data_IF_485929986059
#
_entry.id   IF_485929986059
#
_cell.length_a   1.000
_cell.length_b   1.000
_cell.length_c   1.000
_cell.angle_alpha   90.00
_cell.angle_beta   90.00
_cell.angle_gamma   90.00
#
_symmetry.space_group_name_H-M   'P 1'
#
loop_
_entity.id
_entity.type
_entity.pdbx_description
1 polymer ?
#
# COMPACT_ATOMS: atom_id res chain seq x y z
N UNK A 1 16.74 -11.01 8.51
CA UNK A 1 15.88 -10.84 9.01
C UNK A 1 14.62 -11.78 8.66
N UNK A 2 13.93 -12.22 7.45
CA UNK A 2 12.96 -13.10 7.19
C UNK A 2 13.07 -14.53 7.30
N UNK A 3 13.77 -14.94 8.01
CA UNK A 3 13.99 -16.58 8.10
C UNK A 3 14.88 -16.81 9.46
N UNK A 4 14.06 -18.32 9.86
CA UNK A 4 14.04 -18.84 11.11
C UNK A 4 13.93 -18.62 11.87
N UNK A 5 14.55 -18.81 12.91
CA UNK A 5 13.49 -18.82 14.35
C UNK A 5 13.52 -17.37 14.79
N UNK A 6 14.15 -16.64 14.36
CA UNK A 6 14.40 -15.19 14.27
C UNK A 6 13.66 -14.01 13.81
N UNK A 7 12.75 -14.71 12.73
CA UNK A 7 11.63 -13.70 12.20
C UNK A 7 10.76 -13.26 12.92
N UNK A 8 10.38 -12.28 12.85
CA UNK A 8 10.00 -11.14 13.55
C UNK A 8 7.98 -11.64 13.50
N UNK A 9 7.13 -11.05 14.68
CA UNK A 9 6.26 -11.32 14.45
C UNK A 9 5.54 -10.10 13.59
N UNK A 10 6.22 -8.73 13.80
CA UNK A 10 5.66 -7.51 12.96
C UNK A 10 7.44 -7.32 12.39
N UNK A 11 6.63 -7.16 10.58
CA UNK A 11 8.56 -5.83 10.70
C UNK A 11 7.91 -4.83 10.28
N UNK A 12 8.28 -3.74 10.58
CA UNK A 12 8.08 -2.50 10.83
C UNK A 12 9.46 -2.33 9.62
N UNK A 13 9.36 -1.14 8.59
CA UNK A 13 10.48 -0.95 7.84
C UNK A 13 9.71 1.25 7.64
N UNK A 14 10.81 1.68 8.22
CA UNK A 14 10.40 2.85 7.98
C UNK A 14 11.80 3.62 6.90
N UNK A 15 11.94 2.88 5.10
CA UNK A 15 12.95 3.16 4.37
C UNK A 15 12.31 3.61 3.41
N UNK A 16 13.18 4.29 2.42
CA UNK A 16 12.71 4.16 0.84
C UNK A 16 12.11 3.22 0.16
N UNK A 17 10.93 3.20 -0.70
CA UNK A 17 10.37 2.46 -1.78
C UNK A 17 11.12 2.82 -2.59
N UNK A 18 11.61 1.39 -3.83
CA UNK A 18 11.96 1.48 -4.94
C UNK A 18 10.97 1.87 -5.34
N UNK A 19 11.25 2.42 -6.94
CA UNK A 19 10.40 3.40 -7.93
C UNK A 19 11.32 3.03 -9.04
N UNK A 20 10.77 2.93 -10.20
CA UNK A 20 11.36 3.08 -11.18
C UNK A 20 10.63 3.38 -12.23
N UNK A 21 11.35 4.11 -13.50
CA UNK A 21 10.87 4.53 -14.35
C UNK A 21 9.79 3.60 -15.45
N UNK A 22 8.57 5.19 -15.60
CA UNK A 22 7.16 4.19 -16.90
C UNK A 22 8.03 3.04 -17.38
N UNK A 23 7.64 2.00 -17.97
CA UNK A 23 8.06 0.75 -18.76
C UNK A 23 9.36 0.17 -18.26
N UNK A 24 9.81 0.82 -17.38
CA UNK A 24 11.16 -0.24 -16.87
C UNK A 24 11.30 -1.57 -17.22
N UNK A 25 12.00 -2.61 -17.28
CA UNK A 25 11.57 -4.16 -17.55
C UNK A 25 11.80 -4.47 -16.17
N UNK A 26 12.21 -3.90 -15.38
CA UNK A 26 11.63 -4.22 -13.92
C UNK A 26 11.05 -3.49 -12.87
N UNK A 27 10.54 -2.37 -13.84
CA UNK A 27 8.88 -1.66 -12.76
C UNK A 27 8.10 -3.13 -12.39
N UNK A 28 7.18 -3.80 -12.80
CA UNK A 28 6.83 -4.85 -12.77
C UNK A 28 6.96 -5.52 -11.53
N UNK A 29 8.61 -6.36 -11.84
CA UNK A 29 8.59 -7.48 -10.91
C UNK A 29 9.74 -6.64 -9.40
N UNK A 30 10.48 -5.77 -9.04
CA UNK A 30 10.94 -4.95 -8.28
C UNK A 30 9.82 -3.61 -7.79
N UNK A 31 9.45 -2.94 -8.43
CA UNK A 31 9.01 -1.65 -7.79
C UNK A 31 8.13 -2.02 -6.92
N UNK A 32 8.19 -1.10 -5.59
CA UNK A 32 7.56 -1.39 -4.54
C UNK A 32 8.29 -2.24 -3.26
N UNK A 33 9.71 -2.35 -3.78
CA UNK A 33 10.73 -3.02 -3.29
C UNK A 33 11.02 -2.16 -2.13
N UNK A 34 12.35 -2.93 -1.01
CA UNK A 34 12.55 -2.35 -0.29
C UNK A 34 13.82 -1.54 0.07
N UNK A 35 14.03 -0.46 -0.06
CA UNK A 35 15.61 -0.47 -0.46
C UNK A 35 16.61 -0.27 0.98
N UNK A 36 17.81 -0.62 0.87
CA UNK A 36 18.21 -1.36 1.98
C UNK A 36 19.28 -0.29 2.10
N UNK A 37 20.46 -0.48 3.22
CA UNK A 37 21.28 0.08 4.08
C UNK A 37 22.59 0.56 2.96
N UNK A 38 22.72 -0.52 2.15
CA UNK A 38 23.72 -0.61 0.92
C UNK A 38 23.93 1.23 0.00
N UNK A 39 22.54 1.10 0.05
CA UNK A 39 22.52 2.28 -0.40
C UNK A 39 22.75 3.77 -0.06
N UNK A 40 23.96 4.40 -0.23
CA UNK A 40 24.40 5.10 0.32
C UNK A 40 23.85 6.84 -0.03
N UNK A 41 22.37 6.83 -0.47
CA UNK A 41 21.59 8.27 -0.44
C UNK A 41 21.49 8.75 -1.81
N UNK A 42 20.78 9.69 -1.61
CA UNK A 42 20.05 10.24 -3.23
C UNK A 42 22.08 10.72 -4.07
N UNK A 43 22.99 11.12 -3.45
CA UNK A 43 24.16 11.85 -3.50
C UNK A 43 25.06 10.63 -4.30
N UNK A 44 24.13 9.25 -3.72
CA UNK A 44 25.40 8.45 -4.37
C UNK A 44 25.28 8.41 -5.73
N UNK A 45 26.40 7.89 -6.82
CA UNK A 45 26.94 7.89 -8.16
C UNK A 45 26.30 6.65 -8.32
N UNK A 46 25.52 6.18 -9.39
CA UNK A 46 25.05 5.28 -9.64
C UNK A 46 26.27 4.42 -10.94
N UNK A 47 26.32 3.07 -10.49
CA UNK A 47 27.38 2.55 -11.34
C UNK A 47 27.39 3.02 -12.79
N UNK A 48 28.81 2.90 -13.38
CA UNK A 48 28.91 3.23 -14.63
C UNK A 48 28.08 2.59 -15.55
N UNK A 49 27.26 3.20 -16.75
CA UNK A 49 25.88 2.68 -17.17
C UNK A 49 24.79 2.02 -16.60
N UNK A 50 24.34 2.39 -15.48
CA UNK A 50 23.59 2.16 -14.95
C UNK A 50 22.21 3.57 -14.44
N UNK A 51 20.73 3.19 -15.27
CA UNK A 51 20.17 4.22 -14.78
C UNK A 51 19.15 4.26 -13.63
N UNK A 52 19.53 3.06 -12.97
CA UNK A 52 18.46 2.63 -12.12
C UNK A 52 18.86 2.10 -10.67
N UNK A 53 18.68 1.84 -9.65
CA UNK A 53 19.59 1.41 -8.36
C UNK A 53 20.00 -0.25 -8.98
N UNK A 54 21.17 -0.23 -8.32
CA UNK A 54 21.65 -1.93 -8.34
C UNK A 54 20.79 -2.59 -7.45
N UNK A 55 20.73 -4.09 -8.22
CA UNK A 55 20.12 -5.08 -7.35
C UNK A 55 20.73 -5.12 -5.56
N UNK A 56 21.53 -5.00 -5.45
CA UNK A 56 22.19 -5.50 -4.24
C UNK A 56 21.69 -4.18 -3.34
N UNK A 57 21.40 -3.31 -3.42
CA UNK A 57 20.75 -2.26 -2.82
C UNK A 57 19.36 -1.89 -2.50
N UNK A 58 18.41 -2.82 -2.73
CA UNK A 58 16.96 -3.07 -2.28
C UNK A 58 16.67 -4.75 -2.04
N UNK A 59 15.54 -4.61 -1.27
CA UNK A 59 15.17 -5.88 -0.88
C UNK A 59 13.61 -6.03 -1.98
N UNK A 60 13.74 -7.20 -2.48
CA UNK A 60 12.35 -7.16 -3.83
C UNK A 60 11.84 -9.20 -3.45
N UNK A 61 10.83 -9.13 -4.60
CA UNK A 61 9.86 -10.49 -4.35
C UNK A 61 11.23 -11.45 -3.98
N UNK A 62 12.52 -11.08 -5.71
CA UNK A 62 13.41 -12.24 -5.90
C UNK A 62 14.26 -12.68 -4.60
N UNK A 63 14.22 -11.59 -3.84
CA UNK A 63 14.72 -12.15 -2.48
C UNK A 63 14.48 -12.57 -1.72
N UNK A 64 13.33 -13.21 -1.59
CA UNK A 64 12.51 -14.04 -1.13
C UNK A 64 12.74 -15.31 -1.42
N UNK A 65 13.72 -16.39 -1.30
CA UNK A 65 13.75 -17.85 -1.88
C UNK A 65 12.48 -18.92 -1.27
N UNK A 66 12.08 -19.47 -1.82
CA UNK A 66 10.97 -20.77 -1.98
C UNK A 66 11.27 -21.04 -0.76
N UNK A 67 12.11 -21.22 -0.06
CA UNK A 67 12.62 -22.65 0.69
C UNK A 67 12.39 -22.17 2.02
N UNK A 68 12.16 -23.71 3.10
CA UNK A 68 11.61 -23.92 4.03
C UNK A 68 12.33 -22.74 4.96
N UNK A 69 13.39 -22.07 4.90
CA UNK A 69 14.58 -21.54 6.07
C UNK A 69 13.56 -19.94 6.15
N UNK A 70 12.88 -19.57 5.03
CA UNK A 70 12.00 -18.23 5.04
C UNK A 70 10.66 -18.85 5.29
N UNK A 71 10.39 -18.54 7.18
CA UNK A 71 9.09 -18.98 7.61
C UNK A 71 8.40 -17.25 8.05
N UNK A 72 7.71 -16.83 7.22
CA UNK A 72 6.49 -15.65 7.64
C UNK A 72 5.75 -15.92 8.03
N UNK A 73 5.23 -17.25 8.23
CA UNK A 73 3.94 -17.74 9.28
C UNK A 73 3.70 -17.04 10.32
N UNK A 74 2.49 -16.39 10.15
CA UNK A 74 2.09 -15.47 11.55
C UNK A 74 2.84 -14.18 11.26
N UNK A 75 3.73 -14.03 10.66
CA UNK A 75 3.99 -12.50 10.30
C UNK A 75 3.03 -11.63 9.89
N UNK A 76 3.28 -10.31 10.19
CA UNK A 76 2.28 -8.79 9.74
C UNK A 76 3.79 -8.27 9.37
N UNK A 77 3.70 -7.04 8.23
CA UNK A 77 4.64 -6.74 7.88
C UNK A 77 3.66 -5.05 7.83
N UNK A 78 4.63 -4.00 7.94
CA UNK A 78 4.18 -2.61 7.60
C UNK A 78 5.15 -1.87 6.87
N UNK A 79 4.86 -1.54 5.35
CA UNK A 79 5.73 -0.96 4.58
C UNK A 79 5.29 0.26 4.60
N UNK A 80 5.74 1.40 5.37
CA UNK A 80 6.29 2.76 5.01
C UNK A 80 7.15 3.12 4.32
N UNK A 81 7.22 2.64 2.88
CA UNK A 81 7.75 3.12 1.87
C UNK A 81 6.87 3.20 0.59
N UNK A 82 7.34 4.26 -0.57
CA UNK A 82 7.09 4.26 -1.73
C UNK A 82 6.59 3.57 -2.41
N UNK A 83 5.18 2.61 -2.82
CA UNK A 83 5.28 1.69 -3.81
C UNK A 83 5.19 0.37 -3.07
N UNK A 84 4.80 0.34 -2.07
CA UNK A 84 5.23 -0.88 -1.68
C UNK A 84 3.96 -1.64 -1.13
N UNK A 85 2.51 -1.04 -1.18
CA UNK A 85 1.54 -1.52 -2.21
C UNK A 85 1.65 -1.94 -3.21
N UNK A 86 1.43 -1.17 -3.81
CA UNK A 86 0.83 -1.08 -5.52
C UNK A 86 1.57 0.43 -5.91
N UNK A 87 1.62 0.27 -7.27
CA UNK A 87 1.18 1.52 -8.17
C UNK A 87 0.23 1.70 -9.15
N UNK A 88 -0.49 2.74 -9.00
CA UNK A 88 -1.62 3.08 -9.77
C UNK A 88 -1.11 3.33 -11.23
N UNK A 89 -2.10 3.49 -12.32
CA UNK A 89 -1.39 4.10 -13.93
C UNK A 89 -1.32 5.32 -13.69
N UNK A 90 -1.94 6.46 -13.19
CA UNK A 90 -1.44 7.60 -13.27
C UNK A 90 -0.97 8.22 -12.12
N UNK A 91 0.22 8.83 -12.22
CA UNK A 91 0.64 10.42 -10.39
C UNK A 91 -0.57 10.68 -10.44
N UNK A 92 -1.35 10.17 -9.11
CA UNK A 92 -2.49 11.14 -8.72
C UNK A 92 -1.81 12.77 -8.37
N UNK A 93 -0.92 12.61 -7.66
CA UNK A 93 -0.22 13.74 -7.31
C UNK A 93 0.75 14.78 -7.81
N UNK A 94 -0.04 14.42 -9.47
CA UNK A 94 0.55 15.50 -10.58
C UNK A 94 -0.88 16.58 -10.10
N UNK A 95 -0.46 18.03 -10.82
CA UNK A 95 -1.05 18.75 -10.57
C UNK A 95 -2.36 18.43 -12.16
N UNK A 96 -3.63 18.37 -12.36
CA UNK A 96 -4.66 18.50 -13.20
C UNK A 96 -4.44 18.83 -14.60
N UNK A 97 -3.24 19.76 -14.88
CA UNK A 97 -2.38 20.16 -15.87
C UNK A 97 -1.89 19.24 -16.66
N UNK A 98 -1.06 18.19 -15.88
CA UNK A 98 0.02 17.01 -16.53
C UNK A 98 -0.46 16.09 -16.21
N UNK A 99 -1.35 14.92 -16.60
CA UNK A 99 -1.56 13.92 -15.92
C UNK A 99 -0.67 13.09 -16.53
N UNK A 100 0.09 12.27 -15.72
CA UNK A 100 1.38 11.73 -16.15
C UNK A 100 1.49 10.21 -16.25
N UNK A 101 1.40 8.76 -17.22
CA UNK A 101 1.79 7.86 -17.01
C UNK A 101 2.62 7.63 -15.92
N UNK A 102 2.69 6.87 -14.91
CA UNK A 102 3.89 6.55 -14.11
C UNK A 102 3.57 5.04 -13.93
N UNK A 103 2.81 4.00 -14.51
CA UNK A 103 3.34 3.02 -15.22
C UNK A 103 2.56 2.11 -15.90
N UNK A 104 3.19 1.47 -17.22
CA UNK A 104 2.34 0.80 -18.26
C UNK A 104 0.53 0.37 -17.88
N UNK A 105 0.47 -0.34 -17.22
CA UNK A 105 -0.93 -0.43 -16.12
C UNK A 105 -0.62 -0.22 -14.55
N UNK A 106 -2.20 -0.14 -13.78
CA UNK A 106 -2.11 -0.23 -12.60
C UNK A 106 -1.29 -1.68 -12.19
N UNK A 107 -0.58 -1.56 -11.00
CA UNK A 107 -0.30 -3.34 -10.59
C UNK A 107 -0.41 -3.16 -8.67
N UNK A 108 -0.58 -4.04 -7.81
CA UNK A 108 0.15 -4.50 -6.71
C UNK A 108 1.67 -4.87 -6.62
N UNK A 109 2.46 -4.27 -5.87
CA UNK A 109 3.77 -4.09 -5.49
C UNK A 109 3.52 -6.02 -5.78
N UNK A 110 5.04 -6.49 -5.79
CA UNK A 110 5.24 -8.04 -6.08
C UNK A 110 5.70 -8.87 -4.00
N UNK A 111 6.48 -7.71 -3.50
CA UNK A 111 7.30 -8.28 -2.74
C UNK A 111 5.98 -8.30 -1.69
N UNK A 112 5.14 -7.81 -1.03
CA UNK A 112 3.74 -8.30 -0.85
C UNK A 112 3.23 -9.16 -1.04
N UNK A 113 3.12 -9.86 -2.14
CA UNK A 113 2.24 -10.93 -2.64
C UNK A 113 3.50 -12.11 -2.54
N UNK A 114 4.61 -11.76 -2.74
CA UNK A 114 5.14 -13.05 -2.24
C UNK A 114 5.50 -13.56 -0.69
N UNK A 115 5.45 -12.98 -0.14
CA UNK A 115 5.17 -12.72 1.62
C UNK A 115 4.26 -13.46 1.53
N UNK A 116 2.84 -13.15 1.19
CA UNK A 116 1.51 -13.41 1.46
C UNK A 116 1.12 -14.55 1.01
N UNK A 117 1.83 -15.12 -0.25
CA UNK A 117 1.98 -16.53 -1.14
C UNK A 117 3.13 -17.62 -0.47
N UNK A 118 4.19 -17.03 0.40
CA UNK A 118 5.49 -18.02 0.31
C UNK A 118 5.17 -19.40 1.02
N UNK A 119 5.85 -20.25 0.48
CA UNK A 119 5.07 -21.22 0.54
C UNK A 119 5.54 -22.13 1.17
N UNK A 120 6.80 -21.69 2.03
CA UNK A 120 7.04 -22.03 3.25
C UNK A 120 5.96 -21.52 4.53
N UNK A 121 5.28 -21.11 4.29
CA UNK A 121 4.31 -19.96 5.75
C UNK A 121 4.49 -18.89 4.98
N UNK A 122 3.84 -18.54 4.74
CA UNK A 122 3.07 -16.81 4.38
C UNK A 122 2.79 -15.83 5.15
N UNK A 123 3.43 -14.68 5.35
CA UNK A 123 2.78 -13.61 5.96
C UNK A 123 1.09 -13.55 6.04
N UNK A 124 0.53 -13.08 7.53
CA UNK A 124 -0.79 -12.62 7.58
C UNK A 124 -1.37 -11.77 7.46
N UNK A 125 -0.86 -10.26 7.16
CA UNK A 125 -0.99 -9.18 6.32
C UNK A 125 -0.11 -8.63 5.79
N UNK A 126 -0.25 -7.78 5.15
CA UNK A 126 0.93 -6.28 4.60
C UNK A 126 0.09 -5.16 5.02
N UNK A 127 0.62 -4.46 5.31
CA UNK A 127 0.31 -2.75 5.76
C UNK A 127 0.66 -1.96 4.93
N UNK A 128 0.50 -1.46 3.68
CA UNK A 128 1.63 -1.39 2.53
C UNK A 128 1.12 0.41 1.99
N UNK A 129 2.32 1.51 1.42
CA UNK A 129 1.70 2.38 0.87
C UNK A 129 1.52 2.62 -0.57
N UNK A 130 0.43 2.62 -1.43
CA UNK A 130 -0.17 2.85 -2.33
C UNK A 130 0.83 3.98 -3.25
N UNK A 131 1.35 3.78 -4.48
CA UNK A 131 2.15 5.11 -4.80
C UNK A 131 3.26 5.94 -3.92
N UNK A 132 3.40 7.07 -4.28
CA UNK A 132 4.26 7.74 -3.27
C UNK A 132 4.01 8.18 -2.29
N UNK A 133 5.16 7.44 -0.82
CA UNK A 133 4.56 8.13 0.44
C UNK A 133 4.96 9.70 0.50
N UNK A 134 4.12 10.41 0.98
CA UNK A 134 4.78 12.00 0.59
C UNK A 134 5.21 12.13 2.30
N UNK A 135 5.81 13.22 2.97
CA UNK A 135 6.04 13.27 4.33
C UNK A 135 4.59 13.64 4.88
N UNK A 136 3.81 13.65 4.37
CA UNK A 136 2.63 14.24 4.55
C UNK A 136 1.12 13.94 5.49
N UNK A 137 1.32 12.35 5.46
CA UNK A 137 0.92 11.34 6.14
C UNK A 137 1.20 11.46 7.80
N UNK A 138 2.36 12.07 7.98
CA UNK A 138 3.03 12.23 9.30
C UNK A 138 4.21 13.19 9.94
N UNK A 139 3.65 14.25 9.14
CA UNK A 139 4.58 15.65 9.34
C UNK A 139 3.52 16.44 8.62
N UNK A 140 3.09 17.66 9.30
CA UNK A 140 2.28 18.54 9.19
C UNK A 140 3.10 20.12 9.85
N UNK A 141 3.35 20.95 8.65
CA UNK A 141 4.06 22.05 8.75
C UNK A 141 5.41 21.41 9.81
N UNK A 142 6.01 20.98 9.37
CA UNK A 142 7.59 20.37 9.86
C UNK A 142 7.25 19.82 11.39
N UNK A 143 6.00 19.25 11.98
CA UNK A 143 5.58 19.29 12.82
C UNK A 143 5.24 17.36 12.64
N UNK A 144 5.70 16.26 13.51
CA UNK A 144 5.79 15.14 13.59
C UNK A 144 4.02 14.91 13.93
N UNK A 145 3.32 14.10 12.94
CA UNK A 145 2.15 13.91 12.73
C UNK A 145 2.18 12.18 13.38
N UNK A 146 2.46 11.84 13.92
CA UNK A 146 3.16 10.33 14.74
C UNK A 146 1.79 9.81 15.39
N UNK A 147 0.75 10.55 15.40
CA UNK A 147 -0.37 9.67 16.47
C UNK A 147 -1.15 9.05 15.69
N UNK A 148 -1.59 8.84 14.51
CA UNK A 148 -1.96 7.59 13.97
C UNK A 148 -1.40 6.36 14.12
N UNK A 149 -0.37 6.92 13.57
CA UNK A 149 0.65 5.82 13.29
C UNK A 149 0.82 5.03 14.81
N UNK A 150 0.87 6.03 16.08
CA UNK A 150 1.19 5.22 17.01
C UNK A 150 0.00 4.84 17.85
N UNK A 151 -0.96 5.20 17.78
CA UNK A 151 -2.17 4.48 17.98
C UNK A 151 -2.25 3.38 17.16
N UNK A 152 -2.33 3.09 15.95
CA UNK A 152 -2.71 2.09 15.41
C UNK A 152 -1.34 1.04 15.96
N UNK A 153 -0.08 0.92 15.94
CA UNK A 153 0.61 0.18 17.05
C UNK A 153 0.39 -0.35 17.91
N UNK A 154 -0.01 0.68 18.76
CA UNK A 154 -0.40 0.69 19.74
C UNK A 154 -1.82 -0.62 20.32
N UNK A 155 -2.28 -0.17 19.51
CA UNK A 155 -4.25 -0.96 19.31
C UNK A 155 -3.78 -2.77 18.78
N UNK A 156 -3.17 -2.26 18.00
CA UNK A 156 -1.68 -3.75 17.49
C UNK A 156 -1.31 -4.72 18.46
N UNK A 157 -0.36 -3.90 19.15
CA UNK A 157 1.33 -4.26 19.82
C UNK A 157 0.33 -4.51 21.12
N UNK A 158 -0.17 -3.93 21.81
CA UNK A 158 -0.33 -3.98 23.24
C UNK A 158 -1.96 -4.56 23.27
N UNK A 159 -2.92 -3.94 22.78
CA UNK A 159 -4.75 -4.55 22.86
C UNK A 159 -4.83 -5.56 22.00
N UNK A 160 -4.17 -5.77 20.83
CA UNK A 160 -4.22 -6.85 20.40
C UNK A 160 -5.15 -7.05 19.30
N UNK A 161 -5.93 -5.71 18.77
CA UNK A 161 -6.87 -5.30 17.73
C UNK A 161 -6.40 -5.99 16.75
N UNK A 162 -7.47 -6.45 15.59
CA UNK A 162 -7.06 -6.56 14.23
C UNK A 162 -6.61 -5.90 13.58
N UNK A 163 -6.15 -6.14 12.53
CA UNK A 163 -5.45 -4.89 11.59
C UNK A 163 -6.06 -4.41 10.87
N UNK A 164 -7.50 -4.82 10.38
CA UNK A 164 -8.26 -3.79 9.56
C UNK A 164 -8.99 -2.68 10.51
N UNK A 165 -9.01 -3.49 12.21
CA UNK A 165 -9.36 -2.42 13.22
C UNK A 165 -7.98 -0.90 13.32
N UNK A 166 -6.92 -1.53 13.28
CA UNK A 166 -6.10 -0.78 13.96
C UNK A 166 -5.68 0.58 12.44
N UNK A 167 -6.18 0.15 11.26
CA UNK A 167 -5.92 0.61 10.09
C UNK A 167 -6.82 2.07 10.28
N UNK A 168 -8.63 1.62 10.80
CA UNK A 168 -9.26 2.50 11.02
C UNK A 168 -8.92 3.94 11.56
N UNK A 169 -7.64 4.57 12.07
CA UNK A 169 -7.12 5.40 12.75
C UNK A 169 -6.85 6.19 11.39
N UNK A 170 -6.13 5.40 10.24
CA UNK A 170 -5.77 6.39 9.09
C UNK A 170 -6.89 6.63 8.22
N UNK A 171 -7.90 5.84 8.05
CA UNK A 171 -9.34 6.20 7.77
C UNK A 171 -10.53 7.60 8.42
N UNK A 172 -9.84 7.91 9.24
CA UNK A 172 -10.27 8.68 10.27
C UNK A 172 -9.52 10.10 10.20
N UNK A 173 -7.88 9.63 9.80
CA UNK A 173 -7.13 10.91 9.38
C UNK A 173 -7.68 11.28 7.83
N UNK A 174 -8.13 10.61 7.21
CA UNK A 174 -8.66 10.67 5.53
C UNK A 174 -9.79 11.34 5.93
N UNK A 175 -10.77 10.83 7.00
CA UNK A 175 -12.21 11.95 6.98
C UNK A 175 -11.50 13.19 7.28
N UNK A 176 -10.71 13.46 7.96
CA UNK A 176 -10.68 14.55 9.12
C UNK A 176 -10.20 15.76 8.09
N UNK A 177 -9.39 15.17 7.06
CA UNK A 177 -8.50 16.22 6.06
C UNK A 177 -9.17 16.21 4.75
N UNK A 178 -9.93 15.16 4.66
CA UNK A 178 -11.04 15.69 3.53
C UNK A 178 -12.07 16.95 3.94
N UNK A 179 -11.95 16.54 5.35
CA UNK A 179 -13.20 17.90 5.48
C UNK A 179 -12.97 19.66 5.83
N UNK A 180 -11.53 19.34 6.02
CA UNK A 180 -10.36 20.58 5.85
C UNK A 180 -10.11 20.87 4.69
N UNK A 181 -10.22 20.14 3.96
CA UNK A 181 -9.59 20.27 2.35
C UNK A 181 -11.24 20.95 1.67
N UNK A 182 -12.20 20.16 1.98
CA UNK A 182 -13.57 20.97 1.74
C UNK A 182 -13.92 21.98 2.19
N UNK A 183 -13.37 22.41 3.20
CA UNK A 183 -13.91 23.86 3.99
C UNK A 183 -12.79 25.00 3.23
N UNK A 184 -11.77 24.43 2.69
CA UNK A 184 -10.54 24.99 1.84
C UNK A 184 -10.76 25.68 0.93
N UNK A 185 -11.34 24.82 0.48
CA UNK A 185 -12.01 24.91 -0.73
C UNK A 185 -13.28 25.84 -1.03
N UNK A 186 -14.71 25.36 -0.41
CA UNK A 186 -15.69 25.90 -0.48
C UNK A 186 -14.86 27.67 -0.17
N UNK A 187 -13.72 27.85 0.72
CA UNK A 187 -13.84 29.21 1.46
C UNK A 187 -13.37 30.07 0.03
N UNK A 188 -12.23 29.71 -0.77
CA UNK A 188 -12.02 30.03 -2.40
C UNK A 188 -12.27 30.27 -2.99
N UNK A 189 -13.61 29.58 -3.15
CA UNK A 189 -14.49 29.74 -4.01
C UNK A 189 -15.91 30.81 -3.67
N UNK A 190 -16.20 30.63 -2.41
CA UNK A 190 -17.46 31.72 -1.77
C UNK A 190 -16.44 32.85 -2.22
N UNK A 191 -15.16 33.66 -1.51
CA UNK A 191 -14.94 34.42 -1.16
C UNK A 191 -13.69 34.88 -2.40
N UNK A 192 -13.76 33.91 -3.22
CA UNK A 192 -12.75 33.89 -4.86
C UNK A 192 -10.92 34.43 -4.04
N UNK A 193 -10.45 33.91 -2.84
CA UNK A 193 -9.38 34.19 -2.39
C UNK A 193 -8.41 33.30 -3.07
N UNK A 194 -7.62 33.85 -4.01
CA UNK A 194 -6.82 33.27 -4.92
C UNK A 194 -5.02 33.88 -4.16
N UNK A 195 -5.18 34.10 -2.78
CA UNK A 195 -4.06 34.26 -2.10
C UNK A 195 -2.80 33.08 -1.91
N UNK A 196 -2.19 33.39 -2.27
CA UNK A 196 -1.11 32.50 -2.06
C UNK A 196 -0.91 31.36 -0.75
N UNK A 197 -1.43 31.89 0.04
CA UNK A 197 -1.48 31.32 1.42
C UNK A 197 -2.64 30.33 1.12
N UNK A 198 -4.00 31.02 0.68
CA UNK A 198 -4.98 30.00 0.41
C UNK A 198 -4.72 28.95 -0.49
N UNK A 199 -4.40 29.01 -1.61
CA UNK A 199 -3.15 28.14 -2.46
C UNK A 199 -2.60 27.10 -1.32
N UNK A 200 -1.38 27.27 -1.08
CA UNK A 200 -0.88 27.02 -0.47
C UNK A 200 -1.57 25.96 0.46
N UNK A 201 -2.43 26.08 1.44
CA UNK A 201 -3.28 25.69 2.50
C UNK A 201 -3.83 24.52 1.70
N UNK A 202 -4.33 24.59 0.52
CA UNK A 202 -5.20 23.70 -0.21
C UNK A 202 -4.40 22.91 -1.00
N UNK A 203 -3.01 23.27 -1.46
CA UNK A 203 -2.26 22.18 -1.85
C UNK A 203 -1.48 21.33 -0.49
N UNK A 204 -1.22 21.62 0.15
CA UNK A 204 -1.10 20.61 1.40
C UNK A 204 -2.24 20.05 2.22
N UNK A 205 -3.56 20.28 1.77
CA UNK A 205 -4.17 19.84 2.75
C UNK A 205 -4.85 18.48 1.48
N UNK A 206 -4.80 19.10 0.25
CA UNK A 206 -4.88 18.13 -0.74
C UNK A 206 -4.11 16.74 -0.95
N UNK A 207 -2.65 17.43 -0.45
CA UNK A 207 -1.71 16.22 -0.03
C UNK A 207 -2.16 15.54 0.58
N UNK A 208 -2.31 15.84 1.97
CA UNK A 208 -2.89 15.22 2.76
C UNK A 208 -3.39 13.92 3.05
N UNK A 209 -4.72 14.82 2.30
CA UNK A 209 -5.66 13.80 2.27
C UNK A 209 -5.37 12.58 1.30
N UNK A 210 -4.61 12.70 0.09
CA UNK A 210 -4.75 11.92 -0.97
C UNK A 210 -3.55 10.72 -0.33
N UNK A 211 -2.54 11.30 0.90
CA UNK A 211 -1.79 10.63 1.08
C UNK A 211 -1.80 9.53 2.01
N UNK A 212 -2.87 10.09 3.14
CA UNK A 212 -3.80 9.22 4.12
C UNK A 212 -4.25 8.58 3.82
N UNK A 213 -5.57 8.59 2.66
CA UNK A 213 -6.13 7.40 2.23
C UNK A 213 -5.24 6.00 1.40
N UNK A 214 -3.96 6.33 0.97
CA UNK A 214 -3.67 5.62 0.17
C UNK A 214 -2.46 4.42 1.37
N UNK A 215 -2.97 4.26 2.73
CA UNK A 215 -2.25 2.62 3.29
C UNK A 215 -3.49 1.59 2.95
N UNK A 216 -3.28 0.61 2.69
CA UNK A 216 -3.65 -0.28 2.35
C UNK A 216 -3.30 -1.60 3.26
N UNK A 217 -4.38 -2.30 3.64
CA UNK A 217 -4.15 -4.18 3.98
C UNK A 217 -4.65 -4.83 2.91
N UNK A 218 -3.22 -5.72 2.45
CA UNK A 218 -3.00 -6.56 1.62
C UNK A 218 -3.15 -7.60 2.83
N UNK A 219 -4.10 -8.86 2.23
CA UNK A 219 -4.25 -9.75 3.31
C UNK A 219 -5.40 -10.07 3.91
N UNK A 220 -5.10 -10.47 5.36
CA UNK A 220 -6.75 -11.04 6.01
C UNK A 220 -7.02 -9.86 7.19
N UNK A 221 -7.79 -9.01 7.08
CA UNK A 221 -8.08 -7.63 8.02
C UNK A 221 -8.50 -7.66 9.30
N UNK A 222 -8.92 -9.57 9.64
CA UNK A 222 -9.29 -9.76 11.15
C UNK A 222 -8.01 -10.29 11.63
N UNK A 223 -7.37 -10.66 11.09
CA UNK A 223 -5.62 -11.07 11.86
C UNK A 223 -5.07 -10.05 12.90
N UNK A 224 -5.30 -11.39 13.78
CA UNK A 224 -4.42 -10.22 15.50
C UNK A 224 -3.18 -10.35 14.91
N UNK A 225 -2.02 -9.21 16.20
CA UNK A 225 -0.74 -9.78 15.98
C UNK A 225 -0.74 -10.28 17.40
N UNK A 226 0.00 -12.18 17.27
CA UNK A 226 0.40 -12.74 17.71
C UNK A 226 2.38 -12.64 18.28
N UNK A 227 2.62 -11.86 19.31
CA UNK A 227 4.06 -12.08 20.12
C UNK A 227 3.81 -12.76 20.97
N UNK A 228 4.91 -13.76 20.52
CA UNK A 228 6.05 -14.50 21.82
C UNK A 228 6.30 -14.25 22.83
N UNK A 229 5.47 -14.74 23.79
CA UNK A 229 5.92 -14.38 25.48
C UNK A 229 6.92 -15.73 25.56
N UNK A 230 7.37 -15.55 27.01
CA UNK A 230 8.53 -16.83 27.57
C UNK A 230 7.96 -18.18 27.64
N UNK A 231 8.68 -19.17 26.98
CA UNK A 231 8.26 -20.21 26.65
C UNK A 231 7.22 -20.56 25.58
N UNK A 232 7.42 -19.56 24.13
CA UNK A 232 6.47 -20.23 23.06
C UNK A 232 7.30 -20.96 22.04
N UNK A 233 6.42 -21.72 21.79
CA UNK A 233 6.53 -22.88 20.69
C UNK A 233 7.21 -22.35 19.39
N UNK A 234 8.23 -22.89 18.63
CA UNK A 234 8.70 -22.24 17.41
C UNK A 234 7.65 -22.52 16.67
N UNK A 235 7.66 -21.58 15.12
CA UNK A 235 6.58 -21.25 14.01
C UNK A 235 6.70 -22.44 13.61
N UNK A 236 5.28 -23.26 13.23
CA UNK A 236 5.46 -24.49 12.75
C UNK A 236 5.83 -24.30 11.18
N UNK A 237 7.06 -25.27 10.86
CA UNK A 237 6.99 -25.43 9.49
C UNK A 237 6.15 -25.97 8.59
N UNK A 238 5.46 -25.31 7.63
CA UNK A 238 4.71 -26.31 6.46
C UNK A 238 5.95 -26.67 5.67
N UNK A 239 6.20 -28.30 5.31
CA UNK A 239 6.89 -28.56 3.82
C UNK A 239 5.05 -28.26 2.87
N UNK A 240 5.16 -28.13 1.71
CA UNK A 240 4.47 -27.54 0.86
C UNK A 240 3.74 -29.26 0.13
N UNK A 241 3.08 -29.70 0.67
CA UNK A 241 1.92 -30.67 0.30
C UNK A 241 1.78 -30.39 -1.53
N UNK A 242 2.50 -31.63 -1.71
CA UNK A 242 2.42 -31.66 -3.34
C UNK A 242 0.94 -31.86 -3.85
N UNK A 243 0.25 -31.23 -3.76
CA UNK A 243 -1.25 -30.88 -4.32
C UNK A 243 -0.85 -31.03 -5.98
N UNK A 244 -0.78 -32.17 -6.39
CA UNK A 244 -1.49 -32.35 -7.96
C UNK A 244 -2.57 -32.26 -7.72
N UNK A 245 -3.18 -30.73 -8.46
CA UNK A 245 -4.67 -30.71 -8.86
C UNK A 245 -4.84 -31.90 -9.68
N UNK A 246 -5.85 -32.82 -9.63
CA UNK A 246 -6.28 -33.89 -10.43
C UNK A 246 -7.00 -32.91 -11.46
N UNK A 247 -6.38 -33.25 -12.74
CA UNK A 247 -6.86 -33.19 -14.13
C UNK A 247 -8.41 -33.60 -14.14
N UNK A 248 -9.35 -33.04 -13.17
CA UNK A 248 -11.09 -33.27 -13.32
C UNK A 248 -11.14 -33.05 -14.79
N UNK A 249 -11.58 -33.65 -15.93
CA UNK A 249 -12.39 -34.23 -16.56
C UNK A 249 -12.84 -32.89 -17.45
N UNK A 250 -13.23 -33.62 -18.64
CA UNK A 250 -13.78 -32.65 -19.68
C UNK A 250 -14.48 -31.10 -19.17
N UNK A 251 -13.93 -29.73 -20.01
CA UNK A 251 -14.41 -28.39 -19.73
C UNK A 251 -16.34 -28.58 -19.70
N UNK A 252 -16.82 -28.38 -18.69
CA UNK A 252 -18.29 -27.77 -19.05
C UNK A 252 -18.60 -26.94 -20.05
N UNK A 253 -19.47 -26.97 -20.78
CA UNK A 253 -19.77 -26.43 -21.94
C UNK A 253 -20.12 -24.90 -21.42
N UNK A 254 -19.78 -23.81 -21.73
CA UNK A 254 -19.67 -22.61 -20.99
C UNK A 254 -21.19 -22.03 -20.85
N UNK A 255 -21.50 -22.52 -19.39
CA UNK A 255 -22.98 -21.45 -19.56
C UNK A 255 -23.03 -20.34 -20.46
N UNK A 256 -23.65 -19.81 -20.88
CA UNK A 256 -23.82 -18.70 -21.75
C UNK A 256 -24.09 -17.47 -20.22
N UNK A 257 -23.13 -16.76 -20.14
CA UNK A 257 -23.29 -15.25 -19.51
C UNK A 257 -25.03 -14.77 -19.40
N UNK A 258 -25.55 -14.50 -18.32
CA UNK A 258 -26.79 -14.26 -18.06
C UNK A 258 -26.70 -12.62 -18.94
N UNK A 259 -27.22 -12.47 -20.18
CA UNK A 259 -27.37 -11.01 -20.43
C UNK A 259 -27.96 -10.08 -19.63
N UNK A 260 -26.64 -9.50 -19.45
CA UNK A 260 -26.94 -7.73 -18.34
C UNK A 260 -27.81 -6.94 -19.52
N UNK A 261 -29.39 -7.20 -18.73
CA UNK A 261 -30.61 -6.58 -19.04
C UNK A 261 -29.76 -4.90 -18.95
N UNK A 262 -29.94 -3.64 -19.58
CA UNK A 262 -29.57 -2.30 -18.72
C UNK A 262 -31.26 -2.23 -18.28
N UNK A 263 -30.70 -1.20 -16.94
CA UNK A 263 -31.46 -0.84 -16.20
C UNK A 263 -32.24 -0.05 -16.50
N UNK A 264 -33.74 -0.02 -16.66
CA UNK A 264 -34.23 1.28 -17.46
C UNK A 264 -33.60 2.28 -16.83
N UNK A 265 -33.93 3.59 -17.69
CA UNK A 265 -34.09 4.90 -17.37
C UNK A 265 -34.79 5.49 -16.57
N UNK A 266 -34.11 5.36 -15.30
CA UNK A 266 -35.49 6.63 -14.46
C UNK A 266 -36.31 7.41 -14.86
N UNK A 267 -37.52 7.43 -14.81
CA UNK A 267 -38.97 8.45 -15.17
C UNK A 267 -38.41 9.78 -15.10
N UNK A 268 -38.47 10.62 -16.41
CA UNK A 268 -37.87 11.87 -16.32
C UNK A 268 -39.00 12.63 -14.98
N UNK A 269 -38.42 13.26 -14.20
CA UNK A 269 -38.56 14.65 -13.05
C UNK A 269 -39.65 15.14 -13.32
N UNK A 270 -41.20 15.45 -13.33
CA UNK A 270 -42.24 16.34 -13.66
C UNK A 270 -41.84 18.03 -13.78
N UNK A 271 -41.92 18.35 -14.56
CA UNK A 271 -41.56 19.70 -15.02
C UNK A 271 -42.77 20.60 -14.25
N UNK A 272 -42.33 21.23 -13.80
CA UNK A 272 -42.74 22.44 -12.72
C UNK A 272 -44.09 23.22 -14.01
N UNK A 273 -45.32 23.55 -13.24
CA UNK A 273 -46.22 24.36 -13.81
C UNK A 273 -45.80 25.58 -13.87
N UNK A 274 -46.22 26.27 -15.20
CA UNK A 274 -45.45 27.63 -15.58
C UNK A 274 -46.57 28.40 -14.83
N UNK A 275 -45.62 29.36 -13.86
CA UNK A 275 -47.04 30.83 -13.55
C UNK A 275 -45.51 31.60 -12.30
#
# INVERSE_FOLDING_TARGET
MLGGNATPALLFTASHGLGFPNGHPRQISDQGGLVCQDWEGPAARLPQGTDTMPRDWYFSAADLPPTADVNLLGSMAFFFACYGGGTPLYDEFARARHVKEIAPQPFLAHLPQAMLSHPAGGALAVVAHVERAWGYSFMYERVPQLNTFEVALKKLMLEGYPIGYCLDWFNLRYAETATELTHALEQRFKFEDTSATREEEIARLWTTHNDARSYVVLGDPAVRLKVAGSGTQPRPRYTRAAYTIPETGTPMPAQSAPVLVPLAPPPAAPVPPAA
#
